data_IF_389991091219
#
_entry.id   IF_389991091219
#
_cell.length_a   1.000
_cell.length_b   1.000
_cell.length_c   1.000
_cell.angle_alpha   90.00
_cell.angle_beta   90.00
_cell.angle_gamma   90.00
#
_symmetry.space_group_name_H-M   'P 1'
#
loop_
_entity.id
_entity.type
_entity.pdbx_description
1 polymer ?
#
# COMPACT_ATOMS: atom_id res chain seq x y z
N UNK A 1 10.08 -6.63 -7.04
CA UNK A 1 9.66 -5.51 -5.87
C UNK A 1 8.79 -5.97 -4.60
N UNK A 2 8.09 -6.76 -5.08
CA UNK A 2 7.24 -7.20 -4.03
C UNK A 2 8.04 -8.51 -3.33
N UNK A 3 8.64 -9.26 -4.00
CA UNK A 3 10.01 -10.65 -3.61
C UNK A 3 10.78 -9.61 -2.28
N UNK A 4 11.09 -8.47 -2.42
CA UNK A 4 11.82 -7.31 -1.88
C UNK A 4 11.40 -7.84 -0.36
N UNK A 5 10.44 -6.93 0.18
CA UNK A 5 9.29 -7.06 1.18
C UNK A 5 9.19 -8.44 1.77
N UNK A 6 8.80 -9.23 0.96
CA UNK A 6 9.13 -10.70 1.85
C UNK A 6 9.85 -11.17 1.90
N UNK A 7 11.36 -10.48 1.79
CA UNK A 7 12.70 -10.80 1.93
C UNK A 7 13.63 -10.49 3.71
N UNK A 8 11.91 -9.91 4.07
CA UNK A 8 12.32 -8.92 5.53
C UNK A 8 13.57 -8.06 5.72
N UNK A 9 13.69 -7.56 4.25
CA UNK A 9 14.68 -6.35 3.93
C UNK A 9 13.55 -5.34 4.38
N UNK A 10 13.74 -4.58 5.54
CA UNK A 10 12.81 -3.19 6.03
C UNK A 10 12.56 -1.98 4.66
N UNK A 11 11.97 -2.32 4.01
CA UNK A 11 11.81 -1.41 2.84
C UNK A 11 10.78 -0.46 3.13
N UNK A 12 11.66 0.82 3.85
CA UNK A 12 10.99 1.95 4.31
C UNK A 12 10.64 2.89 2.70
N UNK A 13 9.45 3.25 2.06
CA UNK A 13 9.57 3.75 0.92
C UNK A 13 8.95 5.36 1.18
N UNK A 14 8.42 5.66 2.34
CA UNK A 14 7.71 6.55 2.83
C UNK A 14 8.19 7.77 2.38
N UNK A 15 9.31 8.72 1.73
CA UNK A 15 9.73 8.94 1.30
C UNK A 15 9.19 9.30 0.20
N UNK A 16 9.73 8.21 -0.76
CA UNK A 16 9.01 8.18 -1.93
C UNK A 16 7.60 8.07 -2.21
N UNK A 17 6.68 7.93 -1.47
CA UNK A 17 5.02 7.88 -1.24
C UNK A 17 4.82 9.40 -1.18
N UNK A 18 5.17 10.32 0.09
CA UNK A 18 5.31 11.47 0.62
C UNK A 18 5.62 12.53 -1.22
N UNK A 19 6.65 12.13 -1.79
CA UNK A 19 7.16 12.85 -2.95
C UNK A 19 6.14 12.66 -3.88
N UNK A 20 5.80 12.04 -4.44
CA UNK A 20 4.93 11.51 -5.58
C UNK A 20 3.37 11.87 -5.46
N UNK A 21 2.69 11.16 -4.04
CA UNK A 21 1.40 10.97 -3.43
C UNK A 21 1.30 12.10 -2.51
N UNK A 22 -0.29 12.46 -2.85
CA UNK A 22 -0.90 13.73 -1.63
C UNK A 22 -0.63 12.53 -0.26
N UNK A 23 -0.66 13.17 1.26
CA UNK A 23 -1.02 12.71 2.35
C UNK A 23 -2.64 11.83 2.35
N UNK A 24 -3.11 12.48 1.96
CA UNK A 24 -4.70 12.08 2.05
C UNK A 24 -4.65 10.70 1.33
N UNK A 25 -3.90 10.66 0.11
CA UNK A 25 -4.55 9.56 -0.86
C UNK A 25 -3.64 8.53 -0.23
N UNK A 26 -2.47 8.99 0.41
CA UNK A 26 -2.05 7.46 0.80
C UNK A 26 -2.82 7.18 2.29
N UNK A 27 -2.92 8.05 3.39
CA UNK A 27 -3.84 7.53 4.16
C UNK A 27 -5.54 6.93 3.98
N UNK A 28 -5.82 7.43 2.71
CA UNK A 28 -7.47 6.79 2.56
C UNK A 28 -6.88 5.30 2.49
N UNK A 29 -6.05 4.58 1.21
CA UNK A 29 -5.55 3.88 0.77
C UNK A 29 -5.18 2.69 1.82
N UNK A 30 -4.35 3.75 2.58
CA UNK A 30 -3.44 2.72 3.81
C UNK A 30 -5.12 2.26 4.77
N UNK A 31 -5.83 3.06 5.07
CA UNK A 31 -7.29 2.95 6.12
C UNK A 31 -7.96 1.40 5.44
N UNK A 32 -8.09 1.71 4.45
CA UNK A 32 -8.27 0.74 3.85
C UNK A 32 -7.82 -1.11 4.06
N UNK A 33 -6.60 -0.93 3.96
CA UNK A 33 -5.97 -2.24 4.14
C UNK A 33 -6.09 -2.03 5.82
N UNK A 34 -6.00 -1.64 6.87
CA UNK A 34 -6.14 -1.44 8.03
C UNK A 34 -7.79 -2.00 8.24
N UNK A 35 -8.97 -1.68 7.83
CA UNK A 35 -10.12 -1.97 7.87
C UNK A 35 -10.57 -3.52 7.14
N UNK A 36 -9.98 -3.81 6.37
CA UNK A 36 -9.97 -5.19 5.15
C UNK A 36 -9.48 -6.45 5.64
N UNK A 37 -10.22 -7.51 5.78
CA UNK A 37 -9.92 -8.43 6.02
C UNK A 37 -8.54 -9.39 4.96
N UNK A 38 -8.46 -8.78 4.05
CA UNK A 38 -7.60 -9.13 2.82
C UNK A 38 -6.73 -8.04 2.78
N UNK A 39 -5.26 -8.37 2.65
CA UNK A 39 -4.59 -7.74 1.82
C UNK A 39 -4.11 -8.01 0.25
N UNK A 40 -5.37 -8.55 -0.61
CA UNK A 40 -5.08 -9.08 -1.79
C UNK A 40 -5.64 -7.52 -2.79
N UNK A 41 -4.77 -7.67 -3.35
CA UNK A 41 -4.22 -6.65 -4.69
C UNK A 41 -5.37 -6.05 -5.20
N UNK A 42 -6.08 -7.37 -5.79
CA UNK A 42 -7.38 -7.56 -6.62
C UNK A 42 -8.49 -7.32 -6.16
N UNK A 43 -8.68 -7.42 -4.98
CA UNK A 43 -10.20 -6.95 -3.78
C UNK A 43 -9.52 -5.33 -3.83
N UNK A 44 -8.49 -5.11 -3.03
CA UNK A 44 -8.25 -3.52 -3.24
C UNK A 44 -8.43 -2.89 -4.47
N UNK A 45 -8.05 -3.11 -5.51
CA UNK A 45 -8.60 -2.48 -7.39
C UNK A 45 -10.03 -2.36 -7.10
N UNK A 46 -11.23 -3.78 -6.75
CA UNK A 46 -12.18 -3.90 -7.21
C UNK A 46 -12.62 -2.66 -6.69
N UNK A 47 -12.39 -2.21 -5.46
CA UNK A 47 -12.99 -1.61 -4.50
C UNK A 47 -12.61 0.45 -4.31
N UNK A 48 -11.01 0.13 -4.82
CA UNK A 48 -10.66 1.69 -4.93
C UNK A 48 -10.08 1.91 -6.31
N UNK A 49 -10.66 1.05 -7.57
CA UNK A 49 -10.04 1.43 -9.22
C UNK A 49 -10.81 3.05 -9.71
N UNK A 50 -11.51 3.16 -9.03
CA UNK A 50 -12.20 4.84 -8.99
C UNK A 50 -11.93 5.73 -8.85
N UNK A 51 -10.96 5.77 -7.73
CA UNK A 51 -10.58 6.68 -6.64
C UNK A 51 -8.70 6.48 -7.11
N UNK A 52 -8.34 5.68 -7.76
CA UNK A 52 -6.37 5.86 -6.88
C UNK A 52 -6.44 4.50 -8.14
N UNK A 53 -5.55 4.89 -8.77
CA UNK A 53 -4.14 3.35 -9.60
C UNK A 53 -3.81 2.51 -9.16
N UNK A 54 -3.68 1.25 -10.12
CA UNK A 54 -3.15 0.51 -9.39
C UNK A 54 -1.31 0.52 -8.83
N UNK A 55 -0.79 1.07 -9.44
CA UNK A 55 0.38 1.81 -8.79
C UNK A 55 0.34 2.02 -7.50
N UNK A 56 -0.60 3.29 -7.06
CA UNK A 56 -0.61 3.72 -6.15
C UNK A 56 -1.25 2.85 -5.30
N UNK A 57 -2.32 2.10 -5.06
CA UNK A 57 -2.81 0.97 -4.49
C UNK A 57 -1.46 -0.10 -3.96
N UNK A 58 -0.92 -0.63 -5.28
CA UNK A 58 0.23 -1.77 -4.98
C UNK A 58 1.40 -1.24 -3.86
N UNK A 59 1.73 0.35 -4.26
CA UNK A 59 3.14 0.92 -3.01
C UNK A 59 2.87 1.00 -2.09
N UNK A 60 0.94 1.66 -1.25
CA UNK A 60 0.67 1.78 0.06
C UNK A 60 0.39 0.07 0.60
N UNK A 61 0.20 -0.63 -0.12
CA UNK A 61 -0.05 -1.82 0.08
C UNK A 61 1.15 -2.75 0.45
N UNK A 62 2.67 -2.57 -0.41
CA UNK A 62 4.02 -3.00 0.29
C UNK A 62 3.86 -2.06 1.56
N UNK A 63 4.26 -0.69 1.76
CA UNK A 63 4.09 -0.37 2.99
C UNK A 63 3.38 -0.45 3.93
N UNK A 64 2.07 -0.84 3.91
CA UNK A 64 1.08 -1.67 5.26
C UNK A 64 1.68 -2.95 5.27
N UNK A 65 2.27 -3.73 4.20
CA UNK A 65 2.50 -5.54 4.87
C UNK A 65 4.02 -5.24 5.69
N UNK A 66 4.55 -4.18 5.05
CA UNK A 66 5.79 -4.29 6.09
C UNK A 66 5.67 -3.47 7.36
N UNK A 67 5.05 -3.23 7.79
CA UNK A 67 4.81 -2.59 9.06
C UNK A 67 3.76 -3.44 9.94
N UNK A 68 3.03 -3.92 9.16
CA UNK A 68 2.51 -4.89 9.75
C UNK A 68 2.98 -6.62 10.23
N UNK A 69 3.66 -6.69 9.58
CA UNK A 69 4.63 -7.85 8.97
C UNK A 69 5.26 -8.16 10.45
N UNK A 70 5.57 -7.21 11.32
CA UNK A 70 6.77 -6.99 12.16
C UNK A 70 6.06 -6.80 13.70
#
# INVERSE_FOLDING_TARGET
>A
IEEIVYSGTKLNIDYFLEDVYDEDQIDDIYDYFMDSETDSLDAAKEELDSDYSEEEIRLVRIKFLSEMAN
#
